data_IF_683925324067
#
_entry.id   IF_683925324067
#
_cell.length_a   1.000
_cell.length_b   1.000
_cell.length_c   1.000
_cell.angle_alpha   90.00
_cell.angle_beta   90.00
_cell.angle_gamma   90.00
#
_symmetry.space_group_name_H-M   'P 1'
#
loop_
_entity.id
_entity.type
_entity.pdbx_description
1 polymer ?
#
# COMPACT_ATOMS: atom_id res chain seq x y z
N UNK A 1 32.94 -24.28 -27.26
CA UNK A 1 31.03 -24.23 -27.19
C UNK A 1 31.32 -24.06 -25.94
N UNK A 2 31.00 -24.99 -25.19
CA UNK A 2 30.35 -25.57 -23.45
C UNK A 2 31.38 -24.11 -22.45
N UNK A 3 32.23 -23.49 -22.67
CA UNK A 3 33.50 -22.22 -22.12
C UNK A 3 32.47 -21.11 -21.91
N UNK A 4 31.92 -20.55 -22.71
CA UNK A 4 31.26 -19.28 -23.14
C UNK A 4 29.52 -19.62 -22.42
N UNK A 5 29.39 -20.50 -22.86
CA UNK A 5 27.68 -20.80 -22.20
C UNK A 5 28.16 -20.41 -21.06
N UNK A 6 28.72 -21.97 -19.98
CA UNK A 6 28.94 -21.35 -18.53
C UNK A 6 29.40 -20.15 -18.00
N UNK A 7 30.52 -19.70 -18.70
CA UNK A 7 30.61 -18.18 -18.46
C UNK A 7 29.30 -17.16 -18.39
N UNK A 8 28.90 -17.60 -19.30
CA UNK A 8 27.69 -16.28 -19.31
C UNK A 8 26.36 -16.86 -18.11
N UNK A 9 26.39 -17.66 -18.12
CA UNK A 9 25.29 -18.25 -17.26
C UNK A 9 26.31 -18.09 -15.49
N UNK A 10 27.41 -18.08 -15.21
CA UNK A 10 27.86 -17.99 -13.87
C UNK A 10 27.52 -16.28 -13.41
N UNK A 11 27.69 -15.54 -14.72
CA UNK A 11 27.52 -14.17 -14.64
C UNK A 11 26.30 -13.57 -14.03
N UNK A 12 25.50 -14.37 -15.16
CA UNK A 12 23.80 -14.20 -14.45
C UNK A 12 23.65 -14.55 -12.58
N UNK A 13 24.44 -15.56 -12.78
CA UNK A 13 23.76 -16.21 -11.30
C UNK A 13 24.57 -14.97 -10.20
N UNK A 14 26.17 -14.65 -10.56
CA UNK A 14 26.23 -13.91 -10.04
C UNK A 14 25.89 -12.27 -9.78
N UNK A 15 25.19 -11.92 -10.78
CA UNK A 15 24.45 -10.77 -11.16
C UNK A 15 23.07 -10.66 -10.12
N UNK A 16 22.39 -11.87 -10.14
CA UNK A 16 21.52 -12.32 -9.43
C UNK A 16 21.29 -12.53 -7.96
N UNK A 17 22.90 -13.01 -7.51
CA UNK A 17 23.00 -13.05 -6.22
C UNK A 17 23.39 -11.72 -5.69
N UNK A 18 24.48 -10.44 -6.62
CA UNK A 18 24.68 -9.27 -5.56
C UNK A 18 22.93 -8.68 -5.71
N UNK A 19 22.45 -8.89 -6.95
CA UNK A 19 21.04 -8.01 -6.68
C UNK A 19 20.33 -8.38 -5.74
N UNK A 20 20.24 -9.37 -5.28
CA UNK A 20 19.69 -9.96 -4.27
C UNK A 20 20.12 -9.59 -2.46
N UNK A 21 21.29 -9.61 -3.12
CA UNK A 21 22.09 -8.97 -1.45
C UNK A 21 21.79 -7.48 -1.75
N UNK A 22 21.93 -6.79 -2.85
CA UNK A 22 21.96 -5.13 -2.25
C UNK A 22 20.09 -5.12 -1.99
N UNK A 23 19.28 -6.01 -2.29
CA UNK A 23 17.58 -6.08 -1.68
C UNK A 23 17.37 -6.84 -0.14
N UNK A 24 18.12 -7.32 -0.35
CA UNK A 24 17.95 -7.83 1.34
C UNK A 24 19.05 -7.50 2.44
N UNK A 25 20.05 -7.05 1.79
CA UNK A 25 21.10 -5.96 3.14
C UNK A 25 20.13 -5.10 4.02
N UNK A 26 19.90 -4.43 3.49
CA UNK A 26 19.06 -3.32 3.68
C UNK A 26 17.56 -3.90 5.14
N UNK A 27 17.07 -4.23 4.52
CA UNK A 27 15.81 -5.04 5.15
C UNK A 27 16.54 -5.81 6.59
N UNK A 28 17.82 -6.87 6.35
CA UNK A 28 18.37 -7.56 7.13
C UNK A 28 18.64 -6.45 8.17
N UNK A 29 19.30 -5.15 7.84
CA UNK A 29 19.73 -3.96 8.65
C UNK A 29 18.51 -3.83 9.95
N UNK A 30 17.27 -3.94 8.90
CA UNK A 30 16.04 -3.38 10.01
C UNK A 30 15.51 -4.32 11.03
N UNK A 31 16.11 -5.89 10.73
CA UNK A 31 16.05 -6.76 11.19
C UNK A 31 17.06 -6.96 12.44
N UNK A 32 18.21 -6.60 12.03
CA UNK A 32 18.86 -6.34 13.41
C UNK A 32 18.98 -5.33 14.41
N UNK A 33 18.45 -4.24 13.56
CA UNK A 33 18.35 -2.84 14.36
C UNK A 33 16.88 -3.49 15.37
N UNK A 34 16.08 -4.01 14.98
CA UNK A 34 14.94 -4.53 15.82
C UNK A 34 14.77 -5.20 17.00
N UNK A 35 16.18 -5.87 16.91
CA UNK A 35 16.14 -6.84 18.01
C UNK A 35 17.54 -6.48 18.91
N UNK A 36 18.69 -5.20 18.66
CA UNK A 36 19.80 -4.34 19.25
C UNK A 36 19.04 -3.75 20.24
N UNK A 37 19.26 -4.11 21.64
CA UNK A 37 19.06 -3.06 23.09
C UNK A 37 20.25 -2.25 23.24
N UNK A 38 21.49 -2.10 22.69
CA UNK A 38 22.27 -1.39 22.27
C UNK A 38 23.50 -1.49 21.40
N UNK A 39 23.33 -0.56 20.66
CA UNK A 39 24.20 -0.33 19.11
C UNK A 39 24.54 0.62 18.77
N UNK A 40 26.17 0.67 19.36
CA UNK A 40 26.95 2.51 19.59
C UNK A 40 27.88 1.95 18.70
N UNK A 41 28.19 3.51 17.51
CA UNK A 41 29.13 3.88 16.83
C UNK A 41 30.61 3.34 17.71
N UNK A 42 31.21 2.97 18.00
CA UNK A 42 32.18 2.24 16.55
C UNK A 42 31.88 0.52 16.24
N UNK A 43 31.18 -0.08 17.07
CA UNK A 43 30.47 -1.51 16.78
C UNK A 43 29.64 -1.75 15.36
N UNK A 44 30.13 -2.76 15.05
CA UNK A 44 29.73 -3.63 13.30
C UNK A 44 28.85 -3.79 14.04
N UNK A 45 28.40 -4.53 15.22
CA UNK A 45 27.10 -5.40 16.28
C UNK A 45 26.94 -5.08 16.93
N UNK A 46 25.42 -5.48 16.85
CA UNK A 46 25.07 -4.95 18.61
C UNK A 46 25.24 -5.55 19.59
N UNK A 47 25.82 -4.38 20.35
CA UNK A 47 26.51 -5.08 22.09
C UNK A 47 25.36 -5.51 22.72
N UNK A 48 24.16 -5.86 22.96
CA UNK A 48 23.55 -6.01 23.39
C UNK A 48 22.10 -6.95 22.41
N UNK A 49 21.51 -7.56 22.64
CA UNK A 49 20.49 -8.14 22.07
C UNK A 49 19.03 -8.39 22.75
N UNK A 50 18.17 -7.94 22.55
CA UNK A 50 16.88 -8.10 23.24
C UNK A 50 15.29 -7.77 22.46
N UNK A 51 14.67 -7.61 23.56
CA UNK A 51 13.10 -7.34 22.81
C UNK A 51 12.62 -6.40 23.55
N UNK A 52 13.18 -5.59 24.17
CA UNK A 52 12.87 -4.20 25.63
C UNK A 52 12.14 -3.58 24.29
N UNK A 53 12.30 -3.02 23.06
CA UNK A 53 12.34 -2.28 22.61
C UNK A 53 10.50 -2.76 21.61
N UNK A 54 10.86 -4.53 21.61
CA UNK A 54 9.36 -4.78 21.06
C UNK A 54 8.27 -4.89 22.28
N UNK A 55 8.55 -5.07 23.24
CA UNK A 55 7.66 -4.72 24.87
C UNK A 55 7.36 -3.31 24.42
N UNK A 56 7.70 -2.28 24.88
CA UNK A 56 7.58 -0.94 24.66
C UNK A 56 6.98 -0.77 23.72
N UNK A 57 6.94 -1.03 22.08
CA UNK A 57 6.05 -0.67 21.20
C UNK A 57 4.68 -1.53 21.47
N UNK A 58 5.00 -2.82 21.73
CA UNK A 58 3.37 -3.25 22.32
C UNK A 58 2.70 -3.09 23.20
N UNK A 59 3.50 -2.19 24.10
CA UNK A 59 3.07 -1.63 25.42
C UNK A 59 2.91 -2.91 26.77
N UNK A 60 3.89 -3.48 26.73
CA UNK A 60 3.80 -4.45 27.58
C UNK A 60 4.62 -4.00 28.84
N UNK A 61 5.95 -2.87 28.06
CA UNK A 61 6.38 -2.13 29.51
C UNK A 61 6.48 -0.84 29.23
N UNK A 62 6.65 -0.02 30.39
CA UNK A 62 6.66 0.94 30.17
C UNK A 62 8.20 1.61 29.88
N UNK A 63 7.92 2.79 29.00
CA UNK A 63 8.55 3.44 28.67
C UNK A 63 10.22 3.69 28.89
N UNK A 64 11.50 2.99 28.99
CA UNK A 64 12.58 3.48 29.45
C UNK A 64 13.23 4.88 29.14
N UNK A 65 12.92 5.20 28.13
CA UNK A 65 13.18 6.51 27.03
C UNK A 65 12.06 7.59 27.09
N UNK A 66 12.35 8.79 27.14
CA UNK A 66 11.81 10.09 27.24
C UNK A 66 10.63 9.91 26.10
N UNK A 67 9.49 9.99 25.72
CA UNK A 67 8.86 10.14 24.47
C UNK A 67 8.44 8.76 23.59
N UNK A 68 8.58 7.30 24.34
CA UNK A 68 8.16 6.43 23.51
C UNK A 68 6.89 5.86 24.44
N UNK A 69 5.82 5.93 23.79
CA UNK A 69 4.59 5.76 23.98
C UNK A 69 4.21 4.33 23.18
N UNK A 70 3.50 3.52 23.49
CA UNK A 70 3.09 2.58 22.69
C UNK A 70 2.41 3.09 21.01
N UNK A 71 2.60 1.95 20.42
CA UNK A 71 2.32 2.05 19.17
C UNK A 71 1.18 1.25 18.97
N UNK A 72 0.25 0.85 19.80
CA UNK A 72 -0.96 0.28 19.13
C UNK A 72 -1.88 1.01 18.88
N UNK A 73 -2.30 2.28 19.49
CA UNK A 73 -3.31 2.92 19.01
C UNK A 73 -3.07 3.68 17.35
N UNK A 74 -1.42 4.12 17.23
CA UNK A 74 -1.31 4.31 15.72
C UNK A 74 -1.55 3.61 14.61
N UNK A 75 -1.32 1.65 14.71
CA UNK A 75 -1.19 0.82 13.99
C UNK A 75 -2.79 0.60 13.90
N UNK A 76 -3.66 0.75 15.15
CA UNK A 76 -5.20 0.60 14.71
C UNK A 76 -5.99 1.48 14.08
N UNK A 77 -5.78 3.42 13.98
CA UNK A 77 -5.47 3.93 13.52
C UNK A 77 -5.18 3.55 11.87
N UNK A 78 -4.29 3.53 11.47
CA UNK A 78 -3.47 3.53 10.35
C UNK A 78 -3.87 2.04 9.54
N UNK A 79 -4.56 1.46 10.14
CA UNK A 79 -5.18 0.25 10.05
C UNK A 79 -6.96 0.62 9.38
N UNK A 80 -7.38 1.15 10.64
CA UNK A 80 -8.83 2.02 10.16
C UNK A 80 -8.93 2.55 8.84
N UNK A 81 -8.08 3.53 9.06
CA UNK A 81 -7.85 4.51 7.90
C UNK A 81 -8.07 3.89 6.12
N UNK A 82 -6.72 2.88 6.28
CA UNK A 82 -6.34 2.10 5.38
C UNK A 82 -7.80 1.23 4.74
N UNK A 83 -8.50 0.62 5.63
CA UNK A 83 -9.13 -0.02 5.33
C UNK A 83 -10.46 0.75 4.80
N UNK A 84 -10.93 1.86 5.13
CA UNK A 84 -12.27 2.76 5.12
C UNK A 84 -11.96 3.13 3.58
N UNK A 85 -10.12 3.73 3.44
CA UNK A 85 -9.82 4.10 2.24
C UNK A 85 -9.87 3.48 0.95
N UNK A 86 -9.46 1.79 1.61
CA UNK A 86 -9.80 0.62 -0.03
C UNK A 86 -11.75 1.12 -0.26
N UNK A 87 -12.29 0.71 0.71
CA UNK A 87 -13.77 0.55 0.74
C UNK A 87 -14.47 1.77 -0.19
N UNK A 88 -13.92 2.86 0.30
CA UNK A 88 -14.21 4.17 -0.47
C UNK A 88 -13.70 4.69 -1.70
N UNK A 89 -12.30 4.23 -2.03
CA UNK A 89 -11.78 4.14 -3.57
C UNK A 89 -12.14 2.73 -4.33
N UNK A 90 -12.39 2.17 -3.42
CA UNK A 90 -12.89 0.70 -4.41
C UNK A 90 -14.27 0.73 -5.26
N UNK A 91 -14.90 1.34 -4.43
CA UNK A 91 -16.24 2.15 -4.78
C UNK A 91 -16.72 3.10 -5.85
N UNK A 92 -15.60 3.81 -5.51
CA UNK A 92 -15.72 4.78 -6.91
C UNK A 92 -14.54 4.59 -7.77
N UNK A 93 -13.31 3.95 -7.95
CA UNK A 93 -12.61 2.94 -8.76
C UNK A 93 -13.07 2.14 -9.96
N UNK A 94 -14.16 1.25 -8.72
CA UNK A 94 -14.90 -0.13 -10.18
C UNK A 94 -15.89 0.68 -10.75
N UNK A 95 -16.70 1.63 -10.51
CA UNK A 95 -17.41 2.10 -11.96
C UNK A 95 -16.61 2.87 -12.78
N UNK A 96 -15.60 3.83 -12.22
CA UNK A 96 -14.95 4.92 -13.04
C UNK A 96 -13.91 3.54 -13.96
N UNK A 97 -13.42 2.73 -13.64
CA UNK A 97 -12.58 2.03 -14.49
C UNK A 97 -13.27 1.84 -15.32
N UNK A 98 -14.04 0.47 -14.95
CA UNK A 98 -15.35 -0.01 -16.13
C UNK A 98 -15.81 1.09 -16.73
N UNK A 99 -16.34 2.52 -16.84
CA UNK A 99 -16.99 3.21 -17.63
C UNK A 99 -15.45 3.76 -18.44
N UNK A 100 -14.63 3.53 -17.90
CA UNK A 100 -13.42 4.14 -19.01
C UNK A 100 -13.02 2.81 -19.85
N UNK A 101 -13.25 1.68 -19.30
CA UNK A 101 -12.34 0.45 -20.03
C UNK A 101 -13.39 -0.25 -21.33
N UNK A 102 -14.69 0.25 -21.31
CA UNK A 102 -16.03 -0.21 -21.99
C UNK A 102 -16.85 0.63 -22.45
N UNK A 103 -16.81 1.70 -22.23
CA UNK A 103 -17.45 2.85 -23.18
C UNK A 103 -16.62 3.92 -23.79
N UNK A 104 -16.69 4.57 -24.92
CA UNK A 104 -15.99 5.55 -25.72
C UNK A 104 -16.19 6.90 -25.24
N UNK A 105 -15.43 7.27 -24.23
CA UNK A 105 -15.90 8.69 -23.24
C UNK A 105 -14.88 9.22 -24.09
N UNK A 106 -15.15 10.72 -24.30
CA UNK A 106 -14.58 11.82 -25.41
C UNK A 106 -13.41 11.96 -24.19
N UNK A 107 -12.39 12.02 -24.66
CA UNK A 107 -10.70 12.26 -23.83
C UNK A 107 -10.19 11.13 -22.70
N UNK A 108 -10.89 10.05 -23.04
CA UNK A 108 -10.64 8.60 -21.85
C UNK A 108 -9.41 8.59 -21.71
N UNK A 109 -8.40 8.40 -22.24
CA UNK A 109 -7.05 8.78 -22.31
C UNK A 109 -6.72 9.82 -21.85
N UNK A 110 -7.03 10.79 -21.83
CA UNK A 110 -6.51 12.22 -20.58
C UNK A 110 -7.25 11.95 -19.74
N UNK A 111 -8.22 11.95 -19.35
CA UNK A 111 -8.64 11.49 -17.96
C UNK A 111 -8.06 10.44 -16.99
N UNK A 112 -7.77 9.06 -17.98
CA UNK A 112 -6.97 7.96 -17.02
C UNK A 112 -5.32 8.91 -16.81
N UNK A 113 -4.22 9.88 -17.50
CA UNK A 113 -3.72 10.51 -17.54
C UNK A 113 -3.62 11.28 -16.24
N UNK A 114 -4.99 12.20 -15.90
CA UNK A 114 -5.15 12.91 -14.45
C UNK A 114 -4.90 12.23 -13.48
N UNK A 115 -5.43 11.34 -13.64
CA UNK A 115 -5.26 10.61 -12.23
C UNK A 115 -4.27 10.00 -11.69
N UNK A 116 -3.28 9.92 -13.05
CA UNK A 116 -1.53 9.62 -12.28
C UNK A 116 -0.85 11.16 -12.32
N UNK A 117 -1.64 12.25 -12.51
CA UNK A 117 -0.87 14.03 -12.26
C UNK A 117 -0.50 13.98 -10.60
N UNK A 118 -1.28 13.67 -9.41
CA UNK A 118 -1.23 13.65 -8.01
C UNK A 118 0.67 12.95 -8.02
N UNK A 119 0.76 11.93 -8.52
CA UNK A 119 2.15 11.09 -8.31
C UNK A 119 3.04 11.82 -9.34
N UNK A 120 2.74 12.28 -9.93
CA UNK A 120 4.17 13.32 -11.20
C UNK A 120 4.15 14.52 -10.56
N UNK A 121 3.87 14.99 -9.85
CA UNK A 121 4.10 16.06 -9.15
C UNK A 121 5.34 15.71 -7.61
N UNK A 122 5.99 16.97 -7.10
CA UNK A 122 6.61 16.12 -5.66
C UNK A 122 5.09 16.61 -5.36
N UNK A 123 5.10 16.01 -4.45
CA UNK A 123 3.67 15.92 -3.21
C UNK A 123 3.63 16.93 -2.28
N UNK A 124 4.34 17.37 -1.34
CA UNK A 124 4.63 18.22 -0.76
C UNK A 124 4.29 19.74 -0.88
N UNK A 125 4.45 20.20 -2.21
CA UNK A 125 3.80 21.33 -2.67
C UNK A 125 2.38 21.43 -2.41
N UNK A 126 1.97 19.80 -3.17
CA UNK A 126 0.07 19.67 -3.28
C UNK A 126 -0.59 19.66 -1.83
N UNK A 127 0.20 19.09 -0.44
CA UNK A 127 -0.62 19.06 0.40
C UNK A 127 -0.18 19.89 1.16
N UNK A 128 0.84 21.31 1.27
CA UNK A 128 1.08 22.47 1.54
C UNK A 128 -0.36 23.06 0.91
N UNK A 129 -0.44 23.13 0.13
CA UNK A 129 -1.81 24.04 -0.48
C UNK A 129 -3.28 23.41 -0.16
N UNK A 130 -3.52 21.70 -0.13
CA UNK A 130 -4.38 21.34 0.67
C UNK A 130 -4.75 21.61 2.04
N UNK A 131 -3.61 22.09 2.53
CA UNK A 131 -3.66 21.78 4.23
C UNK A 131 -4.46 23.13 4.02
N UNK A 132 -4.27 24.28 3.08
CA UNK A 132 -4.44 25.52 3.20
C UNK A 132 -6.31 25.18 3.15
N UNK A 133 -6.56 24.69 1.96
CA UNK A 133 -7.83 24.72 1.74
C UNK A 133 -8.57 23.73 2.97
N UNK A 134 -8.08 22.54 3.74
CA UNK A 134 -8.74 21.42 4.81
C UNK A 134 -9.04 22.91 6.31
N UNK A 135 -7.73 23.62 5.91
CA UNK A 135 -8.09 24.54 7.08
C UNK A 135 -9.13 25.34 7.24
N UNK A 136 -9.15 25.81 5.82
CA UNK A 136 -11.08 26.55 5.69
C UNK A 136 -12.50 25.95 5.99
N UNK A 137 -12.18 24.30 5.75
CA UNK A 137 -13.67 23.45 5.87
C UNK A 137 -13.10 23.04 7.29
N UNK A 138 -12.43 23.22 7.76
CA UNK A 138 -12.38 22.95 9.32
C UNK A 138 -11.70 20.92 9.75
N UNK A 139 -10.99 20.56 8.25
CA UNK A 139 -10.85 19.16 8.02
C UNK A 139 -9.15 18.91 8.45
N UNK A 140 -8.39 20.01 8.59
CA UNK A 140 -7.41 19.88 9.01
C UNK A 140 -6.86 19.90 10.44
N UNK A 141 -6.34 18.67 11.20
CA UNK A 141 -6.05 18.32 12.26
C UNK A 141 -7.36 17.16 12.34
N UNK A 142 -7.61 16.55 11.36
CA UNK A 142 -9.31 15.47 11.58
C UNK A 142 -8.54 14.43 10.92
N UNK A 143 -9.08 12.80 11.10
CA UNK A 143 -9.95 11.96 10.27
C UNK A 143 -9.79 11.75 9.18
N UNK A 144 -11.15 12.35 9.28
CA UNK A 144 -11.84 12.40 8.11
C UNK A 144 -10.46 13.39 6.71
N UNK A 145 -10.05 14.38 7.29
CA UNK A 145 -9.11 15.20 6.63
C UNK A 145 -7.92 14.26 6.15
N UNK A 146 -7.47 13.58 6.70
CA UNK A 146 -6.20 12.48 6.61
C UNK A 146 -6.89 11.07 5.43
N UNK A 147 -8.30 10.75 6.00
CA UNK A 147 -8.61 9.68 4.84
C UNK A 147 -9.58 10.85 3.42
N UNK A 148 -9.37 11.52 3.40
CA UNK A 148 -9.81 12.16 2.08
C UNK A 148 -8.07 12.52 1.07
N UNK A 149 -7.28 12.88 1.70
CA UNK A 149 -6.22 12.63 1.01
C UNK A 149 -5.25 11.17 0.69
N UNK A 150 -5.67 10.18 1.44
CA UNK A 150 -5.43 8.73 1.42
C UNK A 150 -5.81 8.45 0.17
N UNK A 151 -7.14 8.31 -0.04
CA UNK A 151 -8.68 8.82 -1.08
C UNK A 151 -7.94 8.80 -2.47
N UNK A 152 -7.18 10.15 -2.40
CA UNK A 152 -7.10 10.64 -3.59
C UNK A 152 -5.33 10.24 -3.56
N UNK A 153 -4.78 9.71 -3.12
CA UNK A 153 -3.80 9.16 -3.43
C UNK A 153 -4.00 7.33 -3.43
N UNK A 154 -4.50 7.03 -3.26
CA UNK A 154 -4.99 5.35 -3.39
C UNK A 154 -6.11 5.34 -4.68
N UNK A 155 -6.79 6.61 -5.27
CA UNK A 155 -7.54 6.64 -6.38
C UNK A 155 -6.52 6.58 -7.73
N UNK A 156 -5.18 6.90 -7.39
CA UNK A 156 -4.51 6.83 -8.08
C UNK A 156 -3.97 5.39 -9.39
N UNK A 157 -3.76 4.21 -8.45
CA UNK A 157 -4.05 2.92 -8.32
C UNK A 157 -4.97 2.36 -8.67
N UNK A 158 -5.69 2.55 -7.77
CA UNK A 158 -7.33 1.93 -7.84
C UNK A 158 -7.98 2.14 -9.29
N UNK A 159 -8.00 3.59 -9.85
CA UNK A 159 -8.85 3.74 -11.20
C UNK A 159 -8.07 3.20 -12.69
N UNK A 160 -6.51 3.02 -11.77
CA UNK A 160 -5.75 2.41 -13.53
C UNK A 160 -5.77 0.94 -13.50
N UNK A 161 -5.74 0.13 -11.92
CA UNK A 161 -5.41 -0.95 -11.84
C UNK A 161 -6.92 -1.69 -12.58
N UNK A 162 -8.05 -1.14 -12.06
CA UNK A 162 -9.83 -1.50 -12.46
C UNK A 162 -9.65 -1.35 -13.64
N UNK A 163 -9.21 -0.12 -14.58
CA UNK A 163 -9.59 -0.03 -15.81
C UNK A 163 -8.73 -1.12 -16.37
N UNK A 164 -7.38 -1.35 -16.44
CA UNK A 164 -6.62 -2.36 -16.89
C UNK A 164 -7.35 -3.56 -16.85
N UNK A 165 -7.98 -4.25 -15.69
CA UNK A 165 -8.63 -4.88 -15.34
C UNK A 165 -9.47 -5.15 -16.27
N UNK A 166 -10.72 -4.45 -16.78
CA UNK A 166 -12.11 -4.38 -17.58
C UNK A 166 -11.16 -4.04 -18.99
N UNK A 167 -10.11 -3.88 -18.88
CA UNK A 167 -9.93 -3.65 -20.61
C UNK A 167 -9.36 -5.40 -20.77
N UNK A 168 -8.93 -5.90 -20.19
CA UNK A 168 -8.65 -7.34 -20.46
C UNK A 168 -9.86 -8.14 -20.30
N UNK A 169 -11.12 -7.95 -20.40
CA UNK A 169 -12.45 -8.85 -20.27
C UNK A 169 -13.19 -8.81 -21.74
N UNK A 170 -12.96 -9.59 -22.82
CA UNK A 170 -13.74 -9.24 -23.91
C UNK A 170 -14.91 -8.96 -24.27
N UNK A 171 -14.97 -7.88 -24.76
CA UNK A 171 -16.79 -7.38 -25.33
C UNK A 171 -18.15 -8.50 -25.21
N UNK A 172 -17.39 -9.54 -25.91
CA UNK A 172 -18.43 -10.51 -26.56
C UNK A 172 -18.77 -11.43 -25.74
N UNK A 173 -18.27 -11.39 -23.93
CA UNK A 173 -18.76 -12.11 -23.22
C UNK A 173 -20.20 -11.23 -22.76
N UNK A 174 -20.00 -9.92 -22.48
CA UNK A 174 -21.42 -9.16 -21.81
C UNK A 174 -22.58 -9.15 -23.36
N UNK A 175 -21.82 -9.05 -24.71
CA UNK A 175 -22.55 -9.02 -25.72
C UNK A 175 -23.37 -10.82 -25.73
N UNK A 176 -22.75 -11.39 -25.70
CA UNK A 176 -23.64 -12.65 -25.26
C UNK A 176 -24.36 -13.14 -24.68
N UNK A 177 -23.94 -12.52 -23.04
CA UNK A 177 -25.73 -12.32 -21.88
C UNK A 177 -26.64 -11.58 -22.15
N UNK A 178 -26.36 -10.03 -23.30
CA UNK A 178 -27.12 -9.66 -23.68
C UNK A 178 -28.28 -10.16 -25.11
N UNK A 179 -27.89 -10.40 -25.72
CA UNK A 179 -28.36 -11.48 -26.84
C UNK A 179 -29.73 -12.68 -26.48
N UNK A 180 -29.34 -12.85 -25.02
CA UNK A 180 -29.97 -14.02 -24.55
C UNK A 180 -30.93 -12.95 -23.46
N UNK A 181 -31.14 -11.70 -23.41
CA UNK A 181 -31.98 -11.13 -22.52
C UNK A 181 -31.75 -10.58 -21.20
N UNK A 182 -30.43 -10.86 -21.20
CA UNK A 182 -29.28 -10.36 -20.09
C UNK A 182 -29.61 -9.02 -20.11
N UNK A 183 -29.75 -8.41 -19.04
CA UNK A 183 -30.04 -6.45 -18.97
C UNK A 183 -28.26 -6.17 -18.73
N UNK A 184 -27.97 -4.56 -19.34
CA UNK A 184 -26.77 -4.54 -18.71
C UNK A 184 -26.27 -4.37 -17.51
N UNK A 185 -26.91 -4.05 -16.33
CA UNK A 185 -26.64 -4.31 -14.66
C UNK A 185 -26.17 -6.04 -14.79
N UNK A 186 -26.99 -7.02 -15.33
CA UNK A 186 -27.25 -8.41 -15.04
C UNK A 186 -25.66 -9.12 -15.76
N UNK A 187 -25.81 -8.46 -17.02
CA UNK A 187 -24.78 -8.92 -17.60
C UNK A 187 -23.05 -8.24 -16.98
N UNK A 188 -23.11 -7.36 -16.36
CA UNK A 188 -21.97 -6.63 -15.79
C UNK A 188 -22.16 -7.31 -14.14
N UNK A 189 -22.81 -7.90 -13.21
CA UNK A 189 -22.87 -8.01 -11.71
C UNK A 189 -22.61 -9.74 -12.60
N UNK A 190 -23.39 -10.71 -12.98
CA UNK A 190 -22.68 -11.81 -12.95
C UNK A 190 -21.79 -12.65 -14.59
N UNK A 191 -21.24 -11.87 -14.74
CA UNK A 191 -20.43 -11.90 -16.56
C UNK A 191 -19.07 -11.03 -15.83
N UNK A 192 -19.23 -9.74 -16.34
CA UNK A 192 -18.03 -9.07 -15.78
C UNK A 192 -17.12 -8.97 -14.39
N UNK A 193 -17.84 -8.87 -13.89
CA UNK A 193 -17.72 -8.29 -12.29
C UNK A 193 -16.69 -9.63 -11.79
N UNK A 194 -17.25 -10.87 -11.80
CA UNK A 194 -16.85 -12.11 -11.44
C UNK A 194 -15.27 -12.27 -11.77
N UNK A 195 -15.28 -11.75 -13.46
CA UNK A 195 -14.37 -12.55 -14.02
C UNK A 195 -13.13 -10.88 -14.00
N UNK A 196 -13.36 -10.13 -13.11
CA UNK A 196 -12.88 -8.91 -12.83
C UNK A 196 -12.08 -8.99 -11.66
N UNK A 197 -12.44 -10.40 -10.57
CA UNK A 197 -12.49 -9.98 -9.44
C UNK A 197 -10.98 -9.96 -8.96
N UNK A 198 -10.42 -11.16 -9.68
CA UNK A 198 -8.33 -10.89 -9.73
C UNK A 198 -8.47 -9.64 -9.48
N UNK A 199 -8.19 -8.68 -10.38
CA UNK A 199 -7.61 -7.83 -10.60
C UNK A 199 -8.06 -6.45 -9.47
N UNK A 200 -9.70 -6.75 -9.31
CA UNK A 200 -10.23 -5.88 -8.35
C UNK A 200 -9.76 -6.00 -7.29
N UNK A 201 -9.36 -6.89 -6.65
CA UNK A 201 -9.02 -7.63 -5.39
C UNK A 201 -7.07 -7.09 -5.40
N UNK A 202 -6.53 -7.41 -6.59
CA UNK A 202 -5.08 -6.94 -6.66
C UNK A 202 -5.06 -5.41 -6.57
N UNK A 203 -6.07 -4.37 -7.21
CA UNK A 203 -6.27 -3.27 -7.17
C UNK A 203 -6.50 -2.62 -5.43
N UNK A 204 -7.28 -3.61 -4.77
CA UNK A 204 -7.47 -3.21 -3.13
C UNK A 204 -6.65 -3.72 -2.88
N UNK A 205 -5.42 -4.54 -2.93
CA UNK A 205 -3.82 -4.47 -2.13
C UNK A 205 -3.46 -3.30 -2.57
N UNK A 206 -3.36 -2.72 -3.60
CA UNK A 206 -2.26 -1.61 -3.82
C UNK A 206 -3.30 -0.51 -3.15
N UNK A 207 -4.11 -0.09 -2.96
CA UNK A 207 -5.08 0.74 -2.67
C UNK A 207 -5.01 0.91 -1.03
N UNK A 208 -4.69 -0.36 -0.64
CA UNK A 208 -4.09 -0.52 1.05
C UNK A 208 -2.85 -0.32 1.28
N UNK A 209 -2.07 -0.72 0.32
CA UNK A 209 -0.45 -0.47 1.33
C UNK A 209 -0.43 1.02 0.55
N UNK A 210 -0.62 1.77 -0.79
CA UNK A 210 -0.64 2.71 -0.44
C UNK A 210 -0.66 3.78 0.85
N UNK A 211 -2.34 3.60 1.24
CA UNK A 211 -2.65 4.09 2.33
C UNK A 211 -2.10 3.83 3.67
N UNK A 212 -1.60 2.50 3.80
CA UNK A 212 -0.57 2.22 5.17
C UNK A 212 0.76 2.87 5.01
N UNK A 213 1.26 3.20 4.02
CA UNK A 213 2.79 3.53 3.81
C UNK A 213 2.28 5.37 3.61
N UNK A 214 1.25 5.76 3.68
CA UNK A 214 1.38 7.24 3.36
C UNK A 214 1.02 7.98 4.77
N UNK A 215 2.95 8.82 4.63
CA UNK A 215 2.91 9.62 5.57
C UNK A 215 2.98 11.24 5.07
N UNK A 216 3.30 11.74 3.55
CA UNK A 216 3.81 12.76 3.53
C UNK A 216 2.05 13.51 3.62
N UNK A 217 0.79 13.19 3.34
CA UNK A 217 -0.06 13.76 3.26
C UNK A 217 -0.67 13.96 4.91
N UNK A 218 -0.99 12.94 5.43
CA UNK A 218 -0.71 13.00 6.83
C UNK A 218 -0.41 13.56 7.83
N UNK A 219 1.24 13.97 7.32
CA UNK A 219 2.08 14.71 7.77
C UNK A 219 1.29 16.87 7.79
N UNK A 220 1.09 16.96 6.70
CA UNK A 220 0.68 18.25 6.19
C UNK A 220 -0.76 17.89 6.73
N UNK A 221 -1.37 17.11 6.70
CA UNK A 221 -3.38 17.34 7.23
C UNK A 221 -3.40 16.85 8.31
N UNK A 222 -2.45 15.99 9.04
CA UNK A 222 -3.26 15.26 10.12
C UNK A 222 -2.66 15.91 11.44
N UNK A 223 -1.26 16.40 11.04
CA UNK A 223 -0.99 17.42 12.30
C UNK A 223 -1.83 18.07 13.41
N UNK A 224 -1.51 18.28 14.49
CA UNK A 224 -1.30 17.60 15.38
C UNK A 224 -1.73 16.37 16.05
N UNK A 225 -2.82 16.74 15.05
CA UNK A 225 -4.01 15.58 16.65
C UNK A 225 -4.00 13.89 15.95
N UNK A 226 -3.59 13.74 14.13
CA UNK A 226 -3.63 12.41 13.59
C UNK A 226 -2.13 11.67 13.62
N UNK A 227 -2.23 10.86 14.48
CA UNK A 227 -0.57 10.17 14.77
C UNK A 227 -0.76 8.78 14.23
N UNK A 228 -0.46 8.44 13.21
CA UNK A 228 -0.49 7.23 11.96
C UNK A 228 0.67 6.60 12.38
N UNK A 229 0.64 4.92 12.19
CA UNK A 229 1.93 4.61 12.23
C UNK A 229 3.25 4.97 11.50
N UNK A 230 2.95 5.55 9.86
CA UNK A 230 4.52 6.05 9.66
C UNK A 230 4.85 7.28 10.40
N UNK A 231 3.91 7.99 10.74
CA UNK A 231 4.30 9.33 11.63
C UNK A 231 5.07 9.15 12.56
N UNK A 232 4.96 8.13 13.37
CA UNK A 232 5.31 7.42 14.73
C UNK A 232 6.81 7.13 14.29
N UNK A 233 6.52 6.14 13.00
CA UNK A 233 7.94 5.40 12.49
C UNK A 233 8.96 6.94 12.17
N UNK A 234 8.47 8.01 11.60
CA UNK A 234 9.00 8.91 11.12
C UNK A 234 9.36 10.03 12.34
N UNK A 235 9.10 10.22 13.17
CA UNK A 235 9.51 11.00 14.88
C UNK A 235 10.30 10.05 15.14
N UNK A 236 10.50 9.16 15.59
CA UNK A 236 11.33 7.27 16.08
C UNK A 236 12.45 7.79 15.77
N UNK A 237 12.46 7.63 14.00
CA UNK A 237 13.51 7.57 13.37
C UNK A 237 14.62 8.62 14.13
N UNK A 238 14.13 9.70 14.00
CA UNK A 238 15.24 10.68 14.97
C UNK A 238 16.09 10.69 16.12
N UNK A 239 15.78 10.02 16.66
CA UNK A 239 15.81 10.01 18.11
C UNK A 239 16.58 8.50 19.02
N UNK A 240 15.69 7.29 18.07
CA UNK A 240 15.87 6.01 18.70
C UNK A 240 15.50 4.70 17.09
N UNK A 241 16.19 4.56 16.98
CA UNK A 241 16.92 3.53 15.61
C UNK A 241 16.27 2.31 15.71
N UNK A 242 16.58 1.75 16.87
CA UNK A 242 15.96 0.33 17.39
C UNK A 242 14.58 0.37 17.47
N UNK A 243 13.99 2.01 18.23
CA UNK A 243 12.15 1.37 18.49
C UNK A 243 11.91 1.79 16.49
N UNK A 244 12.26 2.59 16.08
CA UNK A 244 11.71 2.79 14.57
C UNK A 244 12.14 1.26 14.03
N UNK A 245 13.22 0.82 13.94
CA UNK A 245 12.86 -0.67 13.09
C UNK A 245 11.89 -1.42 13.37
N UNK A 246 11.94 -1.70 15.11
CA UNK A 246 10.53 -2.43 15.60
C UNK A 246 9.16 -1.38 14.34
N UNK A 247 8.94 0.00 14.58
CA UNK A 247 8.15 0.09 13.81
C UNK A 247 8.02 -0.36 12.50
N UNK A 248 8.81 -0.57 11.57
CA UNK A 248 9.28 -0.41 10.70
C UNK A 248 8.46 -1.86 10.24
N UNK A 249 8.99 -2.72 10.86
CA UNK A 249 8.74 -4.02 10.53
C UNK A 249 7.08 -4.48 11.28
N UNK A 250 6.49 -3.85 12.08
CA UNK A 250 5.22 -3.88 12.46
C UNK A 250 4.31 -3.49 11.47
N UNK A 251 4.70 -2.53 10.49
CA UNK A 251 3.99 -1.89 9.45
C UNK A 251 3.94 -2.61 8.50
N UNK A 252 4.75 -3.88 8.14
CA UNK A 252 4.88 -4.90 6.93
C UNK A 252 3.90 -5.65 7.46
N UNK A 253 3.84 -6.21 8.57
CA UNK A 253 2.51 -6.97 8.85
C UNK A 253 1.28 -6.76 8.36
N UNK A 254 0.69 -5.97 8.11
CA UNK A 254 -0.60 -5.36 7.72
C UNK A 254 -0.67 -6.37 6.28
N UNK A 255 0.33 -5.27 5.82
CA UNK A 255 0.61 -5.33 3.63
C UNK A 255 0.72 -6.71 3.35
N UNK A 256 1.94 -7.53 4.22
CA UNK A 256 2.34 -9.00 3.98
C UNK A 256 0.86 -9.55 4.55
N UNK A 257 0.19 -9.93 5.21
CA UNK A 257 -0.85 -10.51 5.23
C UNK A 257 -2.18 -10.11 4.67
N UNK A 258 -2.21 -8.88 4.14
CA UNK A 258 -3.10 -8.10 3.19
C UNK A 258 -2.76 -8.92 1.56
N UNK A 259 -1.96 -9.08 1.26
CA UNK A 259 -1.48 -9.40 0.10
C UNK A 259 -1.71 -10.71 0.34
N UNK A 260 -1.44 -11.85 1.18
CA UNK A 260 -0.91 -13.25 1.22
C UNK A 260 -2.85 -13.52 1.60
N UNK A 261 -3.73 -12.70 2.22
CA UNK A 261 -5.10 -13.47 2.14
C UNK A 261 -5.68 -13.08 0.91
N UNK A 262 -5.22 -11.93 -0.07
CA UNK A 262 -5.78 -12.18 -1.36
C UNK A 262 -5.85 -13.07 -2.18
N UNK A 263 -3.97 -13.51 -2.59
CA UNK A 263 -3.85 -14.54 -2.54
C UNK A 263 -3.99 -15.75 -2.55
N UNK A 264 -4.49 -15.83 -1.25
CA UNK A 264 -5.24 -17.41 -0.99
C UNK A 264 -6.68 -17.06 -1.80
N UNK A 265 -6.96 -16.29 -1.69
CA UNK A 265 -8.56 -16.14 -2.39
C UNK A 265 -8.55 -16.46 -4.17
N UNK A 266 -7.73 -15.79 -4.50
CA UNK A 266 -7.58 -15.93 -5.83
C UNK A 266 -6.80 -17.18 -6.34
N UNK A 267 -6.12 -18.19 -5.57
CA UNK A 267 -6.06 -19.70 -5.63
C UNK A 267 -7.15 -20.32 -5.23
N UNK A 268 -7.79 -20.30 -4.60
CA UNK A 268 -9.45 -21.14 -4.44
C UNK A 268 -10.27 -20.87 -4.93
N UNK A 269 -10.10 -19.87 -6.18
CA UNK A 269 -11.48 -19.78 -7.61
C UNK A 269 -10.55 -20.02 -8.25
N UNK A 270 -9.40 -20.16 -8.38
CA UNK A 270 -8.79 -21.19 -9.46
C UNK A 270 -8.78 -22.48 -9.78
N UNK A 271 -8.98 -23.27 -8.49
CA UNK A 271 -8.90 -24.62 -7.74
C UNK A 271 -10.20 -24.91 -8.32
N UNK A 272 -11.16 -24.26 -7.58
CA UNK A 272 -12.58 -24.29 -7.47
C UNK A 272 -13.40 -24.68 -9.04
N UNK A 273 -12.94 -24.27 -10.30
CA UNK A 273 -13.46 -23.71 -11.24
C UNK A 273 -12.86 -24.52 -12.30
N UNK A 274 -11.89 -25.78 -11.80
CA UNK A 274 -11.53 -26.89 -12.24
C UNK A 274 -11.63 -28.27 -12.38
N UNK A 275 -12.86 -28.58 -11.21
CA UNK A 275 -13.62 -29.54 -10.82
C UNK A 275 -15.26 -29.62 -11.42
#
# INVERSE_FOLDING_TARGET
MFSKKMLIVSLEIILLVVIFLLIIWPMMSLFIWSIAETWYWPNTLPQKIGFDYWKQALGLQKSLAIGAVSIVPAFFLSLMIAMIVVVISMLIAIPAGYALAKYRIPFGGFILFLFLMPNAFPQQPIFVNLLHIFTKFGMAGTVQGVILVHILVGLVFGVWITNATFKSIPPYLEEAARSVGAGKLRAFLRITLPLAAPGLLASAVFVFITSLDEFTGTFFVGLPFVNTLPMTLYSSSGYNMQFASVIAIILLIPSILFMALIQGVLKAEYVGGMG
#
